data_IF_839916607953
#
_entry.id   IF_839916607953
#
_cell.length_a   1.000
_cell.length_b   1.000
_cell.length_c   1.000
_cell.angle_alpha   90.00
_cell.angle_beta   90.00
_cell.angle_gamma   90.00
#
_symmetry.space_group_name_H-M   'P 1'
#
loop_
_entity.id
_entity.type
_entity.pdbx_description
1 polymer ?
#
# COMPACT_ATOMS: atom_id res chain seq x y z
N UNK A 1 -4.17 6.04 19.22
CA UNK A 1 -3.11 6.72 19.27
C UNK A 1 -2.84 7.66 18.47
N UNK A 2 -2.43 9.14 19.22
CA UNK A 2 -2.16 10.67 18.22
C UNK A 2 -1.13 9.87 17.06
N UNK A 3 -0.25 9.44 17.71
CA UNK A 3 0.95 9.17 16.70
C UNK A 3 0.67 8.24 15.58
N UNK A 4 -0.13 7.62 15.52
CA UNK A 4 -0.61 6.57 14.25
C UNK A 4 -1.19 7.52 13.30
N UNK A 5 -2.55 8.26 14.13
CA UNK A 5 -2.88 9.34 13.25
C UNK A 5 -1.85 10.35 12.40
N UNK A 6 -1.40 11.18 13.15
CA UNK A 6 -0.38 11.55 12.35
C UNK A 6 0.55 10.81 11.34
N UNK A 7 0.94 9.52 11.36
CA UNK A 7 1.89 8.93 10.60
C UNK A 7 0.89 8.41 9.22
N UNK A 8 -0.34 8.20 9.92
CA UNK A 8 -1.54 8.64 8.55
C UNK A 8 -1.67 8.99 7.89
N UNK A 9 -1.45 10.16 8.53
CA UNK A 9 -1.60 11.92 7.74
C UNK A 9 -0.67 12.11 6.98
N UNK A 10 0.45 12.13 7.86
CA UNK A 10 1.74 13.12 7.04
C UNK A 10 2.88 11.96 7.06
N UNK A 11 2.81 10.69 6.92
CA UNK A 11 3.72 9.54 6.84
C UNK A 11 4.54 9.76 7.97
N UNK A 12 5.83 8.75 8.13
CA UNK A 12 6.83 8.17 8.70
C UNK A 12 8.03 8.42 8.67
N UNK A 13 8.33 9.03 7.59
CA UNK A 13 9.63 9.69 7.58
C UNK A 13 10.25 10.43 8.53
N UNK A 14 11.73 10.03 8.74
CA UNK A 14 12.11 11.01 10.11
C UNK A 14 11.91 12.15 9.73
N UNK A 15 12.33 13.04 8.52
CA UNK A 15 12.27 14.49 8.76
C UNK A 15 10.84 14.97 9.05
N UNK A 16 9.93 14.46 8.80
CA UNK A 16 9.00 14.93 8.54
C UNK A 16 8.11 14.60 10.16
N UNK A 17 9.02 13.78 10.92
CA UNK A 17 8.10 13.30 12.01
C UNK A 17 8.69 13.88 13.21
N UNK A 18 9.85 13.51 13.28
CA UNK A 18 10.77 14.36 14.47
C UNK A 18 11.15 15.58 14.79
N UNK A 19 10.67 16.43 13.51
CA UNK A 19 11.36 18.16 13.34
C UNK A 19 10.08 18.69 14.50
N UNK A 20 9.81 19.38 15.09
CA UNK A 20 9.18 20.57 15.32
C UNK A 20 8.72 21.36 14.05
N UNK A 21 7.23 20.73 12.86
CA UNK A 21 7.49 21.45 11.82
C UNK A 21 5.77 21.77 11.98
N UNK A 22 5.55 23.22 11.55
CA UNK A 22 4.09 23.33 11.24
C UNK A 22 2.97 22.68 10.13
N UNK A 23 1.94 22.22 10.42
CA UNK A 23 1.22 21.67 9.17
C UNK A 23 1.67 22.10 7.70
N UNK A 24 1.88 23.24 7.43
CA UNK A 24 2.45 23.80 6.61
C UNK A 24 3.89 23.34 5.40
N UNK A 25 4.96 23.52 6.62
CA UNK A 25 6.50 23.07 6.38
C UNK A 25 6.73 21.68 6.39
N UNK A 26 5.34 21.45 6.89
CA UNK A 26 5.26 19.50 7.02
C UNK A 26 5.14 18.88 5.27
N UNK A 27 3.89 19.90 5.03
CA UNK A 27 3.40 19.47 3.72
C UNK A 27 4.67 20.10 2.84
N UNK A 28 5.02 21.15 2.37
CA UNK A 28 6.04 21.75 2.00
C UNK A 28 6.79 20.37 1.54
N UNK A 29 7.75 19.96 2.88
CA UNK A 29 8.67 19.40 3.21
C UNK A 29 8.41 17.56 2.38
N UNK A 30 7.13 16.99 2.47
CA UNK A 30 6.68 16.09 1.82
C UNK A 30 6.15 16.70 -0.04
N UNK A 31 6.40 17.58 -0.25
CA UNK A 31 6.70 18.32 -1.68
C UNK A 31 7.62 17.72 -2.69
N UNK A 32 8.44 18.80 -1.45
CA UNK A 32 10.31 18.42 -1.97
C UNK A 32 10.84 17.12 -2.06
N UNK A 33 10.02 15.50 -1.14
CA UNK A 33 10.54 14.22 -0.96
C UNK A 33 10.02 14.31 -2.27
N UNK A 34 8.78 14.19 -2.49
CA UNK A 34 8.23 13.09 -3.82
C UNK A 34 8.69 14.41 -4.98
N UNK A 35 9.50 15.14 -5.10
CA UNK A 35 10.45 15.85 -6.30
C UNK A 35 11.15 15.43 -6.45
N UNK A 36 11.91 15.80 -5.56
CA UNK A 36 13.64 15.33 -5.89
C UNK A 36 13.33 13.25 -5.11
N UNK A 37 13.10 12.94 -4.47
CA UNK A 37 13.90 11.58 -3.90
C UNK A 37 13.03 10.49 -5.20
N UNK A 38 11.38 10.83 -5.20
CA UNK A 38 10.31 9.80 -5.58
C UNK A 38 10.34 10.05 -7.16
N UNK A 39 10.41 11.23 -7.52
CA UNK A 39 10.33 11.23 -8.98
C UNK A 39 11.20 11.68 -9.70
N UNK A 40 12.26 12.64 -9.56
CA UNK A 40 13.84 12.81 -9.66
C UNK A 40 14.17 11.79 -10.01
N UNK A 41 14.52 11.36 -8.27
CA UNK A 41 15.84 10.20 -8.41
C UNK A 41 15.61 8.64 -9.07
N UNK A 42 14.43 8.31 -8.73
CA UNK A 42 13.71 7.34 -9.43
C UNK A 42 13.85 6.95 -10.98
N UNK A 43 13.57 8.39 -11.22
CA UNK A 43 13.60 8.58 -12.91
C UNK A 43 14.62 8.85 -13.49
N UNK A 44 15.91 8.96 -13.12
CA UNK A 44 17.34 9.51 -13.51
C UNK A 44 18.17 7.97 -13.33
N UNK A 45 17.67 7.39 -12.33
CA UNK A 45 18.44 6.02 -12.33
C UNK A 45 18.24 5.21 -13.53
N UNK A 46 16.79 5.45 -13.35
CA UNK A 46 16.27 4.30 -14.68
C UNK A 46 15.89 4.79 -15.65
N UNK A 47 16.51 5.99 -16.25
CA UNK A 47 16.35 6.49 -17.89
C UNK A 47 14.83 6.87 -18.31
N UNK A 48 14.12 6.49 -17.12
CA UNK A 48 12.70 7.21 -17.26
C UNK A 48 11.80 8.62 -18.23
N UNK A 49 11.62 8.14 -19.45
CA UNK A 49 11.66 9.18 -20.06
C UNK A 49 10.50 10.51 -19.88
N UNK A 50 9.46 10.05 -18.85
CA UNK A 50 8.15 10.76 -18.48
C UNK A 50 7.80 11.12 -17.48
N UNK A 51 8.42 12.10 -16.80
CA UNK A 51 8.21 12.39 -14.84
C UNK A 51 7.23 12.73 -14.96
N UNK A 52 6.52 13.40 -15.53
CA UNK A 52 4.48 13.42 -15.94
C UNK A 52 4.39 11.84 -15.59
N UNK A 53 4.48 11.33 -16.78
CA UNK A 53 4.06 10.12 -16.51
C UNK A 53 3.52 8.68 -15.28
N UNK A 54 5.20 9.51 -14.77
CA UNK A 54 5.39 8.64 -13.31
C UNK A 54 4.23 9.11 -12.30
N UNK A 55 4.41 10.67 -12.49
CA UNK A 55 3.50 11.53 -11.17
C UNK A 55 1.92 10.55 -11.39
N UNK A 56 1.54 10.72 -12.87
CA UNK A 56 0.55 10.73 -12.98
C UNK A 56 0.35 8.77 -12.87
N UNK A 57 0.61 8.03 -12.89
CA UNK A 57 0.28 6.58 -12.56
C UNK A 57 0.32 6.70 -10.89
N UNK A 58 1.41 7.00 -10.34
CA UNK A 58 1.18 6.73 -9.16
C UNK A 58 0.18 8.34 -8.12
N UNK A 59 -0.68 8.72 -9.32
CA UNK A 59 -1.68 9.61 -8.39
C UNK A 59 -2.76 8.39 -8.74
N UNK A 60 -3.05 8.05 -9.84
CA UNK A 60 -3.58 6.86 -10.04
C UNK A 60 -4.22 5.63 -8.92
N UNK A 61 -2.54 5.19 -8.96
CA UNK A 61 -2.74 4.16 -7.88
C UNK A 61 -3.21 4.53 -6.03
N UNK A 62 -2.58 5.92 -6.09
CA UNK A 62 -3.54 6.63 -4.40
C UNK A 62 -4.70 6.57 -4.69
N UNK A 63 -5.56 6.71 -5.59
CA UNK A 63 -6.76 7.34 -5.80
C UNK A 63 -7.54 5.94 -5.19
N UNK A 64 -6.78 4.84 -5.56
CA UNK A 64 -7.49 3.54 -5.58
C UNK A 64 -7.01 2.06 -4.44
N UNK A 65 -6.46 3.03 -3.58
CA UNK A 65 -6.33 2.36 -1.96
C UNK A 65 -6.78 0.96 -1.89
N UNK A 66 -6.28 0.13 -1.50
CA UNK A 66 -7.57 -0.76 -0.94
C UNK A 66 -7.85 -1.86 -1.86
N UNK A 67 -7.85 -1.08 -3.60
CA UNK A 67 -8.43 -2.05 -4.81
C UNK A 67 -7.66 -2.62 -5.14
N UNK A 68 -7.87 -3.95 -6.46
CA UNK A 68 -7.36 -4.39 -7.13
C UNK A 68 -6.91 -3.52 -8.30
N UNK A 69 -5.26 -3.44 -8.61
CA UNK A 69 -4.96 -2.33 -9.51
C UNK A 69 -4.92 -3.03 -10.87
N UNK A 70 -5.44 -2.39 -11.88
CA UNK A 70 -5.64 -2.80 -13.14
C UNK A 70 -4.61 -1.72 -14.06
N UNK A 71 -3.32 -2.73 -14.54
CA UNK A 71 -2.68 -1.60 -15.61
C UNK A 71 -3.14 -1.34 -16.74
N UNK A 72 -3.59 -2.02 -17.26
CA UNK A 72 -4.57 -2.00 -18.44
C UNK A 72 -5.41 -0.30 -18.09
N UNK A 73 -6.41 -0.49 -17.13
CA UNK A 73 -7.00 0.97 -17.13
C UNK A 73 -6.56 1.93 -16.59
N UNK A 74 -5.28 1.81 -15.78
CA UNK A 74 -4.42 2.54 -15.54
C UNK A 74 -3.71 3.15 -17.13
N UNK A 75 -3.18 2.45 -17.99
CA UNK A 75 -2.64 2.71 -19.39
C UNK A 75 -3.89 3.37 -20.29
N UNK A 76 -4.97 2.96 -20.66
CA UNK A 76 -6.52 3.66 -21.53
C UNK A 76 -6.61 4.87 -20.23
N UNK A 77 -6.57 5.18 -19.23
CA UNK A 77 -6.51 6.49 -18.60
C UNK A 77 -5.57 7.83 -18.89
N UNK A 78 -4.51 7.28 -19.09
CA UNK A 78 -3.27 7.98 -19.01
C UNK A 78 -2.88 8.34 -20.88
N UNK A 79 -3.40 7.20 -22.03
CA UNK A 79 -2.88 6.78 -23.06
C UNK A 79 -1.66 6.88 -22.93
N UNK A 80 -0.91 5.65 -22.65
CA UNK A 80 0.06 5.24 -22.20
C UNK A 80 0.10 3.59 -22.88
N UNK A 81 1.17 3.12 -23.07
CA UNK A 81 1.12 1.83 -23.46
C UNK A 81 1.60 0.64 -21.86
N UNK A 82 0.29 -0.18 -22.05
CA UNK A 82 0.33 -0.87 -20.78
C UNK A 82 1.49 -1.19 -20.59
N UNK A 83 2.52 -1.93 -21.05
CA UNK A 83 3.98 -2.41 -20.63
C UNK A 83 4.65 -1.23 -20.01
N UNK A 84 4.59 -0.47 -20.67
CA UNK A 84 4.82 1.30 -20.14
C UNK A 84 5.04 1.41 -18.31
N UNK A 85 3.28 1.45 -18.63
CA UNK A 85 3.11 1.34 -17.16
C UNK A 85 3.43 0.27 -16.04
N UNK A 86 3.39 -0.90 -16.66
CA UNK A 86 3.94 -2.16 -15.36
C UNK A 86 5.28 -2.35 -15.33
N UNK A 87 5.97 -1.47 -16.35
CA UNK A 87 7.35 -1.00 -16.06
C UNK A 87 8.04 0.23 -15.17
N UNK A 88 6.81 1.08 -15.01
CA UNK A 88 6.90 1.89 -13.81
C UNK A 88 6.24 1.14 -12.64
N UNK A 89 5.36 0.81 -12.43
CA UNK A 89 5.26 0.42 -11.49
C UNK A 89 5.76 -0.71 -10.52
N UNK A 90 6.76 -1.89 -11.55
CA UNK A 90 8.01 -2.73 -10.83
C UNK A 90 9.48 -1.86 -10.50
N UNK A 91 8.95 -0.39 -11.30
CA UNK A 91 10.18 0.21 -10.70
C UNK A 91 10.09 0.97 -9.43
N UNK A 92 8.50 1.61 -8.90
CA UNK A 92 8.45 1.92 -7.76
C UNK A 92 8.11 0.68 -6.77
N UNK A 93 8.02 -0.51 -7.19
CA UNK A 93 8.38 -1.72 -6.22
C UNK A 93 9.30 -1.55 -6.02
N UNK A 94 10.14 -2.16 -6.95
CA UNK A 94 11.69 -2.30 -6.43
C UNK A 94 12.48 -0.94 -5.65
N UNK A 95 11.87 0.40 -5.62
CA UNK A 95 12.42 1.43 -4.83
C UNK A 95 11.33 1.66 -3.56
N UNK A 96 11.01 0.72 -3.21
CA UNK A 96 10.13 1.44 -2.00
C UNK A 96 8.89 2.11 -2.34
N UNK A 97 8.50 2.51 -2.76
CA UNK A 97 7.62 3.39 -3.37
C UNK A 97 6.39 2.90 -2.90
N UNK A 98 6.15 1.49 -3.99
CA UNK A 98 4.86 0.86 -3.67
C UNK A 98 5.42 -0.43 -2.86
N UNK A 99 4.22 -1.07 -2.30
CA UNK A 99 4.24 -2.77 -1.79
C UNK A 99 3.42 -3.49 -2.68
N UNK A 100 3.53 -4.24 -3.34
CA UNK A 100 3.08 -5.16 -3.54
C UNK A 100 1.90 -6.39 -3.23
N UNK A 101 0.93 -6.53 -3.21
CA UNK A 101 0.60 -7.56 -2.47
C UNK A 101 -0.32 -8.22 -3.44
N UNK A 102 0.25 -9.43 -3.99
CA UNK A 102 -0.48 -10.24 -4.89
C UNK A 102 -1.53 -11.42 -4.21
N UNK A 103 -2.43 -11.69 -5.15
CA UNK A 103 -3.64 -12.59 -4.87
C UNK A 103 -3.26 -13.51 -4.79
N UNK A 104 -3.95 -14.28 -3.24
CA UNK A 104 -3.18 -16.09 -3.30
C UNK A 104 -4.16 -16.79 -3.88
N UNK A 105 -3.41 -17.49 -4.40
CA UNK A 105 -4.17 -19.19 -5.49
C UNK A 105 -3.99 -20.21 -5.07
N UNK A 106 -5.03 -21.02 -4.71
CA UNK A 106 -4.39 -22.25 -4.62
C UNK A 106 -3.49 -23.35 -5.73
N UNK A 107 -3.77 -22.59 -6.73
CA UNK A 107 -3.32 -23.15 -7.89
C UNK A 107 -2.07 -22.20 -8.57
N UNK A 108 -0.52 -22.86 -8.35
CA UNK A 108 0.37 -21.94 -8.50
C UNK A 108 0.61 -21.62 -9.63
N UNK A 109 -0.21 -22.62 -10.61
CA UNK A 109 -0.13 -22.25 -12.55
C UNK A 109 -0.74 -21.11 -12.64
N UNK A 110 -2.07 -20.90 -11.98
CA UNK A 110 -2.86 -19.68 -12.43
C UNK A 110 -2.52 -18.61 -10.99
N UNK A 111 -1.17 -18.72 -10.36
CA UNK A 111 -1.15 -17.58 -9.57
C UNK A 111 -0.37 -16.15 -10.07
N UNK A 112 0.08 -16.47 -11.72
CA UNK A 112 0.98 -15.28 -12.25
C UNK A 112 -0.03 -14.59 -13.02
N UNK A 113 -1.19 -14.62 -12.45
CA UNK A 113 -2.50 -13.72 -13.13
C UNK A 113 -2.20 -12.28 -12.38
N UNK A 114 -2.05 -11.19 -13.58
CA UNK A 114 -1.77 -9.74 -13.16
C UNK A 114 -2.50 -9.21 -11.74
N UNK A 115 -3.37 -9.95 -10.92
CA UNK A 115 -4.36 -9.20 -9.95
C UNK A 115 -3.44 -8.99 -8.83
N UNK A 116 -3.04 -7.90 -8.54
CA UNK A 116 -2.33 -7.37 -7.62
C UNK A 116 -3.00 -5.96 -6.89
N UNK A 117 -2.75 -5.72 -5.54
CA UNK A 117 -3.18 -4.44 -4.65
C UNK A 117 -1.85 -3.67 -4.53
N UNK A 118 -1.80 -2.62 -4.58
CA UNK A 118 -0.75 -1.61 -4.44
C UNK A 118 -0.90 -0.82 -3.25
N UNK A 119 0.05 -0.92 -2.41
CA UNK A 119 0.14 0.36 -1.36
C UNK A 119 0.98 1.22 -1.09
N UNK A 120 1.09 2.52 -0.48
CA UNK A 120 2.70 2.88 -0.29
C UNK A 120 3.63 2.56 0.72
N UNK A 121 4.67 2.53 0.64
CA UNK A 121 5.54 2.66 1.78
C UNK A 121 5.18 3.60 2.84
N UNK A 122 4.87 4.61 2.12
CA UNK A 122 4.78 5.65 3.28
C UNK A 122 3.69 6.90 3.17
N UNK A 123 2.73 7.29 4.06
CA UNK A 123 1.62 7.50 3.80
C UNK A 123 1.34 9.18 3.03
N UNK A 124 2.70 9.60 4.13
CA UNK A 124 2.69 11.18 3.42
C UNK A 124 3.02 11.71 1.87
N UNK A 125 4.20 10.43 1.28
CA UNK A 125 4.10 10.52 0.03
C UNK A 125 2.57 9.95 -0.55
N UNK A 126 1.66 9.26 -0.43
CA UNK A 126 0.88 8.83 -0.97
C UNK A 126 -0.50 10.14 -0.63
N UNK A 127 -0.78 11.07 0.43
CA UNK A 127 -1.41 11.70 0.62
C UNK A 127 -1.21 13.13 -0.15
N UNK A 128 0.42 13.21 -0.58
CA UNK A 128 0.74 14.16 -1.06
C UNK A 128 0.45 14.47 -2.55
N UNK A 129 0.51 13.00 -3.30
CA UNK A 129 0.16 13.04 -4.68
C UNK A 129 -1.36 13.50 -4.70
N UNK A 130 -2.33 12.93 -3.57
CA UNK A 130 -3.71 13.81 -3.99
C UNK A 130 -4.05 15.12 -2.81
N UNK A 131 -3.20 15.49 -2.51
CA UNK A 131 -3.55 16.59 -1.98
C UNK A 131 -4.37 17.08 -0.84
N UNK A 132 -4.59 15.40 0.08
CA UNK A 132 -5.44 15.17 1.09
C UNK A 132 -5.01 15.03 2.36
N UNK A 133 -4.82 15.64 3.31
CA UNK A 133 -4.02 16.31 4.63
C UNK A 133 -5.18 16.56 5.59
N UNK A 134 -6.59 16.13 5.60
CA UNK A 134 -7.98 16.37 6.27
C UNK A 134 -7.68 15.30 7.19
N UNK A 135 -8.32 15.93 8.41
CA UNK A 135 -8.68 14.70 9.50
C UNK A 135 -9.12 13.14 9.29
N UNK A 136 -9.03 12.06 9.35
CA UNK A 136 -9.19 10.70 8.87
C UNK A 136 -10.75 10.91 9.03
N UNK A 137 -11.02 11.43 10.39
CA UNK A 137 -12.56 11.47 10.60
C UNK A 137 -13.38 11.70 9.61
N UNK A 138 -13.51 13.19 8.63
CA UNK A 138 -13.55 13.40 7.64
C UNK A 138 -13.68 12.96 6.65
N UNK A 139 -12.71 12.00 6.21
CA UNK A 139 -11.82 11.57 4.88
C UNK A 139 -13.09 10.15 4.47
N UNK A 140 -13.08 10.54 3.22
CA UNK A 140 -14.01 8.89 2.84
C UNK A 140 -13.30 7.83 2.36
N UNK A 141 -11.97 7.68 2.37
CA UNK A 141 -10.84 6.58 1.96
C UNK A 141 -9.75 6.03 3.42
N UNK A 142 -10.64 6.75 4.27
CA UNK A 142 -10.03 6.42 5.69
C UNK A 142 -9.73 4.96 6.23
N UNK A 143 -10.94 3.86 5.21
CA UNK A 143 -10.22 2.77 5.70
C UNK A 143 -9.30 2.05 4.31
N UNK A 144 -9.38 3.00 3.28
CA UNK A 144 -8.14 2.37 2.61
C UNK A 144 -6.93 2.78 3.23
N UNK A 145 -6.89 4.45 3.85
CA UNK A 145 -5.41 4.97 4.76
C UNK A 145 -5.00 3.74 5.75
N UNK A 146 -6.19 3.41 6.36
CA UNK A 146 -5.88 2.36 7.51
C UNK A 146 -5.20 1.31 7.11
N UNK A 147 -5.39 0.53 6.09
CA UNK A 147 -5.49 -0.86 5.69
C UNK A 147 -4.14 -0.60 5.09
N UNK A 148 -3.72 0.72 4.49
CA UNK A 148 -2.52 0.77 3.82
C UNK A 148 -1.42 0.82 4.84
N UNK A 149 -1.79 1.23 6.26
CA UNK A 149 -1.18 1.69 7.32
C UNK A 149 -0.63 0.42 8.09
N UNK A 150 -1.51 -0.66 8.31
CA UNK A 150 -1.15 -1.64 8.65
C UNK A 150 -0.63 -2.30 7.60
N UNK A 151 -0.23 -2.70 6.70
CA UNK A 151 0.41 -3.31 5.38
C UNK A 151 1.67 -3.25 4.93
N UNK A 152 1.90 -1.80 5.40
CA UNK A 152 3.15 -1.09 5.64
C UNK A 152 4.22 -1.29 6.74
N UNK A 153 3.50 -1.57 7.90
CA UNK A 153 4.02 -1.42 8.86
C UNK A 153 4.47 -3.22 8.68
N UNK A 154 3.51 -3.84 8.71
CA UNK A 154 3.67 -5.34 8.16
C UNK A 154 4.88 -5.57 7.77
N UNK A 155 5.25 -5.08 6.49
CA UNK A 155 6.23 -5.41 5.57
C UNK A 155 7.27 -4.56 5.71
N UNK A 156 7.47 -3.49 7.05
CA UNK A 156 8.67 -3.26 7.61
C UNK A 156 9.00 -4.03 8.32
N UNK A 157 8.09 -4.84 9.25
CA UNK A 157 8.78 -5.18 10.34
C UNK A 157 9.10 -6.55 9.51
N UNK A 158 8.64 -7.56 8.55
CA UNK A 158 8.85 -8.47 7.89
C UNK A 158 10.14 -8.33 7.34
N UNK A 159 10.61 -7.16 6.69
CA UNK A 159 12.35 -6.85 6.47
C UNK A 159 13.18 -6.65 8.12
N UNK A 160 12.83 -6.05 8.86
CA UNK A 160 13.51 -5.67 9.92
C UNK A 160 13.70 -7.20 10.39
N UNK A 161 12.87 -7.93 10.27
CA UNK A 161 13.01 -9.01 11.24
C UNK A 161 13.55 -10.54 10.35
N UNK A 162 13.79 -10.35 9.55
CA UNK A 162 14.05 -11.00 8.08
C UNK A 162 13.13 -11.98 7.98
N UNK A 163 11.96 -12.17 8.24
CA UNK A 163 10.88 -13.30 8.48
C UNK A 163 10.57 -13.85 7.21
N UNK A 164 11.01 -14.93 7.06
CA UNK A 164 10.79 -15.81 5.91
C UNK A 164 8.94 -16.30 5.38
N UNK A 165 8.27 -15.12 5.29
CA UNK A 165 7.10 -15.20 5.02
C UNK A 165 6.47 -14.67 3.85
N UNK A 166 5.82 -15.02 3.01
CA UNK A 166 5.06 -14.28 2.09
C UNK A 166 3.66 -13.95 2.91
N UNK A 167 2.94 -12.69 2.23
CA UNK A 167 2.01 -12.04 2.18
C UNK A 167 1.31 -12.47 0.71
N UNK A 168 -0.42 -12.13 1.04
CA UNK A 168 -1.27 -11.99 0.18
C UNK A 168 -2.64 -11.47 0.37
N UNK A 169 -3.52 -11.25 -0.19
CA UNK A 169 -5.03 -10.69 -0.44
C UNK A 169 -5.19 -12.30 -0.51
N UNK A 170 -6.80 -12.38 -0.03
CA UNK A 170 -7.44 -13.65 -0.69
C UNK A 170 -8.84 -12.87 -1.15
N UNK A 171 -9.47 -13.32 -2.24
CA UNK A 171 -10.60 -13.16 -2.63
C UNK A 171 -11.53 -14.29 -3.17
N UNK A 172 -12.47 -14.44 -2.83
CA UNK A 172 -13.31 -15.27 -3.08
C UNK A 172 -14.08 -15.31 -4.67
N UNK A 173 -14.79 -16.43 -5.50
CA UNK A 173 -15.75 -16.12 -6.38
C UNK A 173 -17.19 -15.96 -5.55
N UNK A 174 -17.62 -14.42 -5.66
CA UNK A 174 -18.39 -13.98 -5.42
C UNK A 174 -18.18 -12.38 -4.36
N UNK A 175 -16.92 -11.80 -4.80
CA UNK A 175 -16.51 -11.11 -3.68
C UNK A 175 -16.09 -10.84 -3.13
N UNK A 176 -16.00 -11.91 -1.84
CA UNK A 176 -15.74 -11.42 -0.59
C UNK A 176 -14.24 -11.55 -0.45
N UNK A 177 -13.59 -10.98 0.20
CA UNK A 177 -12.56 -10.92 0.60
C UNK A 177 -11.51 -11.24 2.52
N UNK A 178 -10.58 -11.40 2.05
CA UNK A 178 -9.64 -11.27 3.18
C UNK A 178 -8.50 -10.91 3.19
N UNK A 179 -8.09 -9.43 3.91
CA UNK A 179 -7.08 -8.11 3.49
C UNK A 179 -5.87 -8.56 3.71
N UNK A 180 -5.35 -9.72 4.67
CA UNK A 180 -4.15 -9.83 4.15
C UNK A 180 -3.93 -11.71 4.88
N UNK A 181 -3.15 -12.62 4.01
CA UNK A 181 -3.02 -13.91 4.25
C UNK A 181 -1.30 -13.99 4.27
N UNK A 182 -1.13 -14.31 5.56
CA UNK A 182 0.60 -14.45 5.73
C UNK A 182 0.78 -16.12 5.93
N UNK A 183 1.51 -16.24 4.77
CA UNK A 183 2.01 -17.63 4.47
C UNK A 183 3.39 -17.53 5.25
N UNK A 184 3.93 -18.73 6.12
CA UNK A 184 5.29 -18.94 6.90
C UNK A 184 5.70 -20.06 5.64
N UNK A 185 6.91 -19.95 5.70
CA UNK A 185 8.10 -21.47 5.37
C UNK A 185 7.31 -22.77 5.60
N UNK A 186 6.56 -23.20 6.72
CA UNK A 186 5.91 -24.13 6.88
C UNK A 186 4.75 -24.62 6.09
N UNK A 187 4.29 -23.33 5.36
CA UNK A 187 2.92 -23.67 5.10
C UNK A 187 1.58 -23.23 5.75
N UNK A 188 1.98 -22.77 6.74
CA UNK A 188 1.09 -22.27 7.92
C UNK A 188 0.27 -21.01 7.64
N UNK A 189 -1.13 -21.19 7.70
CA UNK A 189 -1.33 -19.38 7.30
C UNK A 189 -2.60 -18.98 8.46
N UNK A 190 -2.40 -17.43 8.30
CA UNK A 190 -2.66 -16.44 9.41
C UNK A 190 -3.26 -15.77 8.14
N UNK A 191 -4.85 -15.52 8.79
CA UNK A 191 -5.17 -14.62 8.10
C UNK A 191 -5.95 -13.69 8.63
N UNK A 192 -5.83 -12.12 8.25
CA UNK A 192 -6.12 -11.04 9.29
C UNK A 192 -7.13 -10.10 8.29
N UNK A 193 -7.74 -9.68 8.81
CA UNK A 193 -9.13 -8.72 8.50
C UNK A 193 -8.93 -7.08 9.23
N UNK A 194 -8.87 -6.08 8.55
CA UNK A 194 -8.54 -4.91 8.72
C UNK A 194 -9.72 -4.33 9.12
N UNK A 195 -10.29 -3.45 9.90
CA UNK A 195 -11.21 -2.60 10.34
C UNK A 195 -11.25 -1.43 11.07
N UNK A 196 -11.39 -0.11 11.10
CA UNK A 196 -11.26 1.15 11.50
C UNK A 196 -11.99 1.06 12.95
N UNK A 197 -13.11 -0.11 13.18
CA UNK A 197 -13.67 -0.49 14.19
C UNK A 197 -14.15 -2.01 14.33
N UNK A 198 -14.55 -2.61 15.59
CA UNK A 198 -14.74 -4.04 15.88
C UNK A 198 -15.47 -4.32 14.95
N UNK A 199 -14.99 -5.85 14.74
CA UNK A 199 -16.00 -6.91 13.63
C UNK A 199 -15.13 -8.34 13.95
N UNK A 200 -15.48 -9.27 13.14
CA UNK A 200 -15.11 -10.55 12.99
C UNK A 200 -14.31 -10.85 11.93
N UNK A 201 -13.59 -11.63 12.23
CA UNK A 201 -12.61 -12.65 10.97
C UNK A 201 -13.83 -13.21 10.13
N UNK A 202 -13.43 -13.03 8.68
CA UNK A 202 -14.25 -13.64 7.88
C UNK A 202 -13.81 -15.34 7.68
N UNK A 203 -14.39 -16.07 7.96
CA UNK A 203 -13.94 -17.47 7.28
C UNK A 203 -14.42 -17.80 5.85
N UNK A 204 -13.58 -17.94 5.69
CA UNK A 204 -13.92 -17.62 4.05
C UNK A 204 -12.19 -18.21 3.45
N UNK A 205 -11.11 -18.36 3.73
CA UNK A 205 -9.94 -18.45 3.25
C UNK A 205 -9.96 -20.62 3.21
N UNK A 206 -9.51 -20.97 2.46
CA UNK A 206 -9.79 -22.67 1.81
C UNK A 206 -9.17 -23.35 2.20
N UNK A 207 -7.96 -23.03 3.07
CA UNK A 207 -7.20 -23.89 3.68
C UNK A 207 -7.20 -23.47 5.38
N UNK A 208 -6.68 -24.57 6.03
CA UNK A 208 -6.71 -24.17 7.60
C UNK A 208 -5.88 -23.43 7.75
N UNK A 209 -6.43 -22.23 8.63
CA UNK A 209 -5.74 -21.04 8.74
C UNK A 209 -6.03 -20.77 10.53
N UNK A 210 -5.46 -20.00 10.58
CA UNK A 210 -5.93 -19.00 12.29
C UNK A 210 -5.97 -17.66 11.65
N UNK A 211 -7.43 -16.92 12.42
CA UNK A 211 -7.76 -15.73 11.91
C UNK A 211 -7.99 -14.92 13.25
N UNK A 212 -6.97 -13.64 12.58
CA UNK A 212 -7.07 -12.25 13.12
C UNK A 212 -7.87 -11.78 12.76
N UNK A 213 -8.62 -10.64 13.71
CA UNK A 213 -8.71 -8.92 13.02
C UNK A 213 -8.01 -7.78 14.13
N UNK A 214 -7.60 -7.27 13.10
CA UNK A 214 -6.30 -5.59 13.25
C UNK A 214 -7.72 -4.83 13.34
N UNK A 215 -7.43 -4.13 14.59
CA UNK A 215 -8.36 -2.74 14.21
C UNK A 215 -7.48 -1.77 15.01
N UNK A 216 -8.05 -0.55 14.92
CA UNK A 216 -7.27 1.15 15.59
C UNK A 216 -7.11 0.83 17.29
N UNK A 217 -7.96 0.03 17.53
CA UNK A 217 -7.24 -0.23 19.70
C UNK A 217 -6.60 -1.08 19.54
N UNK A 218 -6.23 -2.35 18.66
CA UNK A 218 -5.28 -3.74 19.17
C UNK A 218 -4.08 -3.71 18.04
N UNK A 219 -4.17 -2.41 16.77
CA UNK A 219 -2.85 -3.06 16.13
C UNK A 219 -1.42 -3.11 16.51
N UNK A 220 -1.40 -2.47 17.81
CA UNK A 220 0.15 -2.50 18.50
C UNK A 220 0.48 -3.41 19.44
N UNK A 221 -0.34 -4.41 19.37
CA UNK A 221 -0.58 -5.65 20.32
C UNK A 221 0.03 -6.85 19.34
#
# INVERSE_FOLDING_TARGET
NKLAKKMQIYGAYPEVYTKDLTEKERIDLLQHMLDAYVLKDVIDIYDLKNTKLAKDILTKIALQLGSEVSVREIADSLGAAPSTVSNYIEIFIKNYILISLPSFKTNIRKAVSENRKLYFYDLGIRNILIQDFRDLNIRQDRGGVFENFIISELEKMRKLQNAKINTYFYREYGGKEVDIVIEDYKKTYTTIEIKTKSGNAKKIFPLPNTAEVVTSQNYLE
#
